data_IF_532805176050
#
_entry.id   IF_532805176050
#
_cell.length_a   1.000
_cell.length_b   1.000
_cell.length_c   1.000
_cell.angle_alpha   90.00
_cell.angle_beta   90.00
_cell.angle_gamma   90.00
#
_symmetry.space_group_name_H-M   'P 1'
#
loop_
_entity.id
_entity.type
_entity.pdbx_description
1 polymer ?
#
# COMPACT_ATOMS: atom_id res chain seq x y z
N UNK A 1 0.27 -7.77 -12.80
CA UNK A 1 -0.49 -6.86 -12.71
C UNK A 1 -1.85 -6.85 -11.76
N UNK A 2 -2.75 -8.30 -11.72
CA UNK A 2 -4.04 -8.40 -10.59
C UNK A 2 -3.45 -8.23 -9.27
N UNK A 3 -2.10 -9.22 -9.11
CA UNK A 3 -1.73 -9.09 -7.96
C UNK A 3 -1.61 -7.43 -7.24
N UNK A 4 -0.58 -6.85 -8.06
CA UNK A 4 0.03 -5.68 -7.54
C UNK A 4 -1.24 -4.71 -7.21
N UNK A 5 -2.39 -4.51 -8.15
CA UNK A 5 -3.82 -4.23 -8.03
C UNK A 5 -4.57 -4.12 -6.77
N UNK A 6 -4.57 -5.69 -6.50
CA UNK A 6 -5.24 -6.13 -5.64
C UNK A 6 -4.56 -5.93 -4.24
N UNK A 7 -3.12 -6.08 -4.21
CA UNK A 7 -2.37 -5.28 -2.88
C UNK A 7 -2.60 -3.84 -2.23
N UNK A 8 -2.94 -3.13 -3.38
CA UNK A 8 -2.69 -1.28 -3.45
C UNK A 8 -4.34 -1.25 -3.00
N UNK A 9 -5.44 -1.98 -3.27
CA UNK A 9 -6.62 -1.80 -2.98
C UNK A 9 -6.74 -2.37 -2.01
N UNK A 10 -6.10 -3.56 -1.49
CA UNK A 10 -6.28 -4.15 0.15
C UNK A 10 -5.41 -3.32 1.35
N UNK A 11 -4.41 -2.57 0.54
CA UNK A 11 -4.01 -1.68 1.40
C UNK A 11 -4.43 -0.18 2.17
N UNK A 12 -4.96 0.12 1.20
CA UNK A 12 -6.30 0.76 1.45
C UNK A 12 -7.47 1.05 1.82
N UNK A 13 -7.94 -0.37 2.49
CA UNK A 13 -8.65 -0.99 2.90
C UNK A 13 -8.45 -1.36 4.12
N UNK A 14 -6.85 -0.91 4.43
CA UNK A 14 -6.70 -1.58 6.02
C UNK A 14 -6.72 0.47 6.52
N UNK A 15 -7.00 0.89 5.75
CA UNK A 15 -7.29 2.54 6.84
C UNK A 15 -8.22 2.15 7.15
N UNK A 16 -9.45 1.75 6.27
CA UNK A 16 -10.52 1.43 7.01
C UNK A 16 -10.74 0.57 8.32
N UNK A 17 -9.97 -0.55 8.40
CA UNK A 17 -9.71 -1.82 9.56
C UNK A 17 -8.69 -0.91 10.33
N UNK A 18 -7.93 -0.37 10.59
CA UNK A 18 -7.33 0.62 11.31
C UNK A 18 -7.97 1.90 11.85
N UNK A 19 -9.35 2.22 11.23
CA UNK A 19 -10.01 2.87 11.87
C UNK A 19 -10.84 2.47 12.73
N UNK A 20 -11.20 1.33 12.87
CA UNK A 20 -11.95 -0.24 13.48
C UNK A 20 -11.31 0.04 15.16
N UNK A 21 -10.15 -0.34 14.67
CA UNK A 21 -9.32 -0.40 16.26
C UNK A 21 -8.80 1.21 16.75
N UNK A 22 -9.19 2.19 15.75
CA UNK A 22 -8.76 3.58 16.32
C UNK A 22 -9.70 4.06 17.16
N UNK A 23 -9.65 4.16 18.31
CA UNK A 23 -11.08 4.39 19.41
C UNK A 23 -10.58 5.28 20.32
N UNK A 24 -11.57 6.66 20.42
CA UNK A 24 -12.92 6.92 20.28
C UNK A 24 -12.79 7.55 19.03
N UNK A 25 -11.55 8.23 18.69
CA UNK A 25 -11.37 9.47 17.65
C UNK A 25 -11.08 8.39 16.09
N UNK A 26 -12.18 8.90 15.10
CA UNK A 26 -11.35 9.07 13.47
C UNK A 26 -10.08 8.83 13.57
N UNK A 27 -9.37 7.53 12.40
CA UNK A 27 -7.88 7.74 12.02
C UNK A 27 -7.63 8.94 11.32
N UNK A 28 -7.82 9.76 10.56
CA UNK A 28 -7.86 11.14 9.94
C UNK A 28 -7.71 11.76 10.52
N UNK A 29 -8.33 12.25 12.27
CA UNK A 29 -8.16 13.15 12.90
C UNK A 29 -6.71 12.77 13.66
N UNK A 30 -6.57 11.62 13.71
CA UNK A 30 -5.46 11.73 14.73
C UNK A 30 -3.77 11.46 13.78
N UNK A 31 -4.29 10.82 12.54
CA UNK A 31 -2.76 10.72 11.26
C UNK A 31 -2.40 12.60 11.44
N UNK A 32 -1.08 12.67 10.88
CA UNK A 32 -0.50 13.93 10.74
C UNK A 32 -0.76 14.18 9.21
N UNK A 33 -0.87 15.05 9.08
CA UNK A 33 -1.38 15.80 7.44
C UNK A 33 -0.16 15.67 7.09
N UNK A 34 1.26 15.15 6.83
CA UNK A 34 2.30 15.21 6.23
C UNK A 34 1.73 13.86 5.20
N UNK A 35 1.07 12.82 5.57
CA UNK A 35 0.77 11.57 4.44
C UNK A 35 0.07 11.74 3.70
N UNK A 36 -0.38 13.23 3.38
CA UNK A 36 -1.90 14.00 2.39
C UNK A 36 -0.17 14.11 0.89
N UNK A 37 0.72 14.20 1.05
CA UNK A 37 1.32 14.38 0.25
C UNK A 37 2.29 12.92 -0.36
N UNK A 38 1.89 11.54 0.34
CA UNK A 38 2.63 10.57 0.05
C UNK A 38 1.25 9.99 -0.54
N UNK A 39 0.21 10.28 -0.11
CA UNK A 39 -1.22 10.26 -0.91
C UNK A 39 -1.10 10.31 -2.34
N UNK A 40 -1.10 12.23 -2.66
CA UNK A 40 -1.01 12.51 -3.70
C UNK A 40 -0.24 11.72 -4.64
N UNK A 41 1.44 12.00 -4.38
CA UNK A 41 1.94 11.19 -5.17
C UNK A 41 1.58 9.56 -5.53
N UNK A 42 0.96 9.18 -4.53
CA UNK A 42 0.55 7.51 -4.74
C UNK A 42 -0.98 7.73 -6.10
N UNK A 43 -1.58 8.72 -6.02
CA UNK A 43 -2.96 9.17 -6.38
C UNK A 43 -2.00 9.81 -8.34
N UNK A 44 -1.02 10.08 -8.54
CA UNK A 44 -0.11 10.67 -9.60
C UNK A 44 -0.06 9.36 -10.50
N UNK A 45 1.05 8.77 -9.69
CA UNK A 45 1.22 6.85 -10.21
C UNK A 45 0.23 6.09 -10.20
N UNK A 46 -0.66 6.14 -9.78
CA UNK A 46 -2.21 5.03 -9.86
C UNK A 46 -2.57 5.82 -11.56
N UNK A 47 -2.61 7.16 -11.21
CA UNK A 47 -3.34 7.87 -12.89
C UNK A 47 -2.56 7.65 -14.06
N UNK A 48 -0.99 7.62 -13.54
CA UNK A 48 -0.10 7.46 -14.77
C UNK A 48 -0.44 6.04 -15.03
N UNK A 49 -0.51 5.19 -14.43
CA UNK A 49 -0.56 3.26 -14.56
C UNK A 49 -2.29 3.58 -15.35
N UNK A 50 -2.98 4.57 -15.15
CA UNK A 50 -4.38 4.15 -15.71
C UNK A 50 -4.50 4.64 -16.87
N UNK A 51 -3.53 5.84 -17.19
CA UNK A 51 -3.48 6.54 -18.58
C UNK A 51 -2.75 5.29 -19.65
N UNK A 52 -1.50 4.90 -19.08
CA UNK A 52 -0.36 3.63 -19.47
C UNK A 52 -1.47 2.91 -19.98
N UNK A 53 -2.36 2.00 -19.27
CA UNK A 53 -3.48 1.26 -19.64
C UNK A 53 -4.24 0.87 -20.62
N UNK A 54 -5.04 2.67 -20.52
CA UNK A 54 -5.79 3.15 -21.61
C UNK A 54 -5.21 3.16 -22.99
N UNK A 55 -4.12 3.66 -22.86
CA UNK A 55 -3.32 4.35 -24.32
C UNK A 55 -1.92 3.08 -24.82
N UNK A 56 -1.73 2.33 -24.02
CA UNK A 56 -0.86 1.02 -23.94
C UNK A 56 -0.72 0.67 -25.47
N UNK A 57 -1.71 0.46 -26.02
CA UNK A 57 -1.45 -0.21 -27.79
C UNK A 57 -1.33 1.20 -28.45
N UNK A 58 -1.03 2.51 -28.06
CA UNK A 58 -0.83 3.42 -28.79
C UNK A 58 0.71 4.38 -28.42
N UNK A 59 1.09 3.61 -27.16
CA UNK A 59 2.09 4.55 -26.73
C UNK A 59 3.28 4.08 -27.13
N UNK A 60 3.56 3.18 -28.38
CA UNK A 60 4.49 2.66 -28.92
C UNK A 60 5.91 1.87 -27.60
N UNK A 61 6.76 1.73 -28.10
CA UNK A 61 7.89 1.01 -27.38
C UNK A 61 9.37 2.04 -27.01
N UNK A 62 9.88 2.30 -26.27
CA UNK A 62 11.23 2.44 -25.92
C UNK A 62 11.87 1.95 -25.91
N UNK A 63 13.04 1.08 -26.68
CA UNK A 63 13.64 -0.55 -26.93
C UNK A 63 12.36 -1.57 -26.66
N UNK A 64 12.17 -1.67 -25.35
CA UNK A 64 10.69 -2.82 -25.18
C UNK A 64 10.11 -2.41 -24.28
N UNK A 65 10.81 -1.27 -23.59
CA UNK A 65 10.07 -0.81 -22.41
C UNK A 65 8.51 0.24 -22.55
N UNK A 66 7.72 0.45 -21.62
CA UNK A 66 6.90 1.36 -21.77
C UNK A 66 7.82 2.54 -21.27
N UNK A 67 7.25 4.00 -22.16
CA UNK A 67 7.54 5.73 -21.53
C UNK A 67 6.64 5.42 -19.94
N UNK A 68 5.71 5.15 -20.02
CA UNK A 68 5.10 5.57 -18.88
C UNK A 68 5.48 4.18 -17.52
N UNK A 69 6.51 3.27 -17.65
CA UNK A 69 7.25 2.94 -16.87
C UNK A 69 8.38 3.55 -16.04
N UNK A 70 8.91 4.37 -17.49
CA UNK A 70 9.89 5.20 -17.48
C UNK A 70 9.74 6.65 -16.25
N UNK A 71 8.43 7.20 -16.68
CA UNK A 71 7.88 7.98 -15.94
C UNK A 71 7.49 7.74 -14.30
N UNK A 72 7.18 6.35 -14.36
CA UNK A 72 6.18 5.82 -12.75
C UNK A 72 7.75 5.79 -12.01
N UNK A 73 8.88 5.12 -12.54
CA UNK A 73 10.02 4.99 -11.97
C UNK A 73 10.54 6.60 -11.42
N UNK A 74 10.52 7.64 -12.32
CA UNK A 74 11.26 9.24 -12.00
C UNK A 74 10.43 9.94 -10.88
N UNK A 75 8.81 9.29 -11.46
CA UNK A 75 8.21 10.33 -10.35
C UNK A 75 8.21 9.61 -8.90
N UNK A 76 8.57 7.92 -9.09
CA UNK A 76 9.10 7.86 -7.73
C UNK A 76 10.01 7.52 -7.14
N UNK A 77 11.13 8.04 -7.71
CA UNK A 77 12.30 8.74 -7.07
C UNK A 77 12.25 10.05 -6.62
N UNK A 78 11.42 10.89 -7.62
CA UNK A 78 11.45 12.09 -7.08
C UNK A 78 10.54 12.39 -5.56
N UNK A 79 9.51 11.34 -5.05
CA UNK A 79 8.42 11.32 -4.51
C UNK A 79 9.58 10.81 -3.31
N UNK A 80 10.25 9.82 -3.56
CA UNK A 80 11.41 9.54 -1.98
C UNK A 80 12.29 10.33 -1.55
N UNK A 81 12.46 11.65 -2.87
CA UNK A 81 13.25 12.31 -2.07
C UNK A 81 12.59 13.42 -1.34
N UNK A 82 11.39 13.54 -2.28
CA UNK A 82 10.35 14.79 -1.07
C UNK A 82 9.87 14.14 0.01
N UNK A 83 9.85 13.08 0.07
CA UNK A 83 9.03 12.40 1.20
C UNK A 83 10.67 12.29 2.24
N UNK A 84 11.20 11.81 1.85
CA UNK A 84 12.33 11.46 2.82
C UNK A 84 13.41 13.42 3.30
N UNK A 85 12.96 14.44 2.66
CA UNK A 85 13.16 15.62 2.78
C UNK A 85 12.04 16.17 3.88
N UNK A 86 10.85 15.83 3.87
CA UNK A 86 10.04 16.30 4.72
C UNK A 86 9.79 15.21 6.12
N UNK A 87 10.18 13.91 5.71
CA UNK A 87 10.39 12.94 6.98
C UNK A 87 11.13 13.05 7.94
N UNK A 88 12.52 13.62 7.36
CA UNK A 88 13.53 13.88 7.86
C UNK A 88 13.70 15.06 8.37
N UNK A 89 12.93 16.13 8.47
CA UNK A 89 12.59 17.53 9.13
C UNK A 89 12.17 16.67 10.48
N UNK A 90 10.84 16.13 10.46
CA UNK A 90 9.96 15.55 11.44
C UNK A 90 10.68 14.76 12.31
N UNK A 91 11.35 13.70 11.74
CA UNK A 91 12.19 12.89 12.69
C UNK A 91 13.09 13.55 13.63
N UNK A 92 13.36 14.43 13.11
CA UNK A 92 14.64 15.67 14.00
C UNK A 92 13.46 16.21 15.42
N UNK A 93 12.20 16.88 14.61
CA UNK A 93 11.57 17.37 15.60
C UNK A 93 10.96 16.50 16.68
N UNK A 94 10.87 14.96 16.21
CA UNK A 94 9.91 14.11 17.11
C UNK A 94 11.32 13.71 18.14
N UNK A 95 12.33 13.26 17.39
CA UNK A 95 13.72 12.83 18.26
C UNK A 95 13.98 14.02 19.27
N UNK A 96 14.06 15.54 18.92
CA UNK A 96 14.15 16.18 20.33
C UNK A 96 13.26 16.23 21.31
N UNK A 97 11.71 16.27 20.84
CA UNK A 97 10.53 15.78 21.97
C UNK A 97 10.91 14.80 22.77
N UNK A 98 11.34 13.79 21.96
CA UNK A 98 11.72 12.13 22.74
C UNK A 98 12.61 12.26 23.56
N UNK A 99 13.58 12.95 23.40
CA UNK A 99 14.73 13.11 23.92
C UNK A 99 14.60 13.73 25.34
N UNK A 100 13.76 15.09 25.24
CA UNK A 100 13.36 16.02 26.38
C UNK A 100 12.62 14.82 26.99
N UNK A 101 11.89 14.04 26.84
CA UNK A 101 11.09 12.85 27.87
C UNK A 101 11.94 11.88 28.39
N UNK A 102 12.78 12.18 29.54
CA UNK A 102 14.28 11.20 29.91
C UNK A 102 13.23 9.78 29.99
N UNK A 103 12.32 9.00 29.00
CA UNK A 103 11.69 8.19 29.37
C UNK A 103 11.97 6.51 28.74
N UNK A 104 12.81 7.10 27.41
CA UNK A 104 13.39 5.91 26.37
C UNK A 104 15.24 5.98 26.84
N UNK A 105 14.64 4.45 27.68
CA UNK A 105 16.03 3.77 27.16
C UNK A 105 16.87 4.17 26.10
N UNK A 106 18.08 4.16 25.91
CA UNK A 106 18.86 4.85 24.99
C UNK A 106 19.08 3.23 24.58
N UNK A 107 18.53 2.90 23.72
CA UNK A 107 18.93 1.64 22.50
C UNK A 107 19.87 2.22 21.58
N UNK A 108 21.18 1.80 21.30
CA UNK A 108 21.88 2.62 20.82
C UNK A 108 21.64 2.05 19.39
N UNK A 109 22.27 2.72 18.28
CA UNK A 109 21.94 3.30 17.28
C UNK A 109 22.03 1.89 16.66
N UNK A 110 23.54 1.50 16.78
CA UNK A 110 23.42 0.06 16.29
C UNK A 110 22.93 -1.32 16.80
N UNK A 111 22.20 -0.99 18.06
CA UNK A 111 21.46 -2.03 18.71
C UNK A 111 19.86 -2.10 17.66
N UNK A 112 20.02 -0.83 17.41
CA UNK A 112 18.91 -0.60 16.97
C UNK A 112 18.36 -1.16 15.20
N UNK A 113 19.82 -0.64 14.48
CA UNK A 113 19.81 -1.66 12.96
C UNK A 113 20.29 -3.09 13.31
N UNK A 114 20.76 -3.57 14.07
CA UNK A 114 20.46 -4.97 14.62
C UNK A 114 19.42 -5.42 14.62
N UNK A 115 18.24 -4.92 15.90
CA UNK A 115 16.92 -5.94 15.88
C UNK A 115 16.33 -5.52 14.16
N UNK A 116 16.15 -3.89 13.90
CA UNK A 116 15.80 -4.16 12.85
C UNK A 116 15.95 -5.17 11.74
N UNK A 117 17.61 -5.26 11.18
CA UNK A 117 17.80 -6.29 10.02
C UNK A 117 17.63 -7.80 10.79
N UNK A 118 17.61 -7.88 11.52
CA UNK A 118 16.95 -9.11 12.58
C UNK A 118 15.05 -9.50 12.15
N UNK A 119 14.84 -8.44 12.45
CA UNK A 119 12.84 -8.82 12.19
C UNK A 119 12.46 -8.76 10.58
N UNK A 120 13.67 -7.94 10.38
CA UNK A 120 13.04 -7.40 8.55
C UNK A 120 13.54 -9.00 8.03
N UNK A 121 14.63 -9.27 8.32
CA UNK A 121 14.87 -11.26 7.55
C UNK A 121 14.12 -11.55 8.42
N UNK A 122 13.57 -12.22 9.18
CA UNK A 122 12.38 -13.03 9.40
C UNK A 122 11.60 -12.69 8.88
N UNK A 123 11.11 -11.57 8.94
CA UNK A 123 9.59 -11.12 8.02
C UNK A 123 9.66 -11.15 6.09
N UNK A 124 10.60 -10.75 5.72
CA UNK A 124 11.00 -11.93 4.48
C UNK A 124 11.03 -13.14 4.17
N UNK A 125 11.78 -13.60 5.26
CA UNK A 125 11.58 -15.24 4.95
C UNK A 125 10.37 -16.13 5.22
N UNK A 126 9.62 -15.46 6.28
CA UNK A 126 8.20 -15.73 6.53
C UNK A 126 7.54 -15.40 5.54
N UNK A 127 7.96 -14.42 4.92
CA UNK A 127 6.72 -13.70 3.64
C UNK A 127 6.94 -15.00 2.47
N UNK A 128 8.20 -14.84 2.52
CA UNK A 128 8.75 -16.25 1.09
C UNK A 128 8.19 -17.77 1.15
N UNK A 129 8.14 -18.22 2.78
CA UNK A 129 7.85 -19.43 2.54
C UNK A 129 6.09 -19.78 2.97
N UNK A 130 5.28 -18.64 3.31
CA UNK A 130 4.34 -18.29 3.48
C UNK A 130 3.09 -18.90 2.48
N UNK A 131 3.54 -18.31 0.89
CA UNK A 131 3.13 -19.47 -0.60
C UNK A 131 2.48 -20.36 -0.33
N UNK A 132 4.33 -21.41 -0.24
CA UNK A 132 4.66 -22.93 -0.73
C UNK A 132 3.84 -23.84 0.73
N UNK A 133 3.91 -22.89 1.93
CA UNK A 133 2.89 -23.53 3.09
C UNK A 133 1.34 -23.21 2.70
N UNK A 134 0.79 -22.60 2.46
CA UNK A 134 -0.56 -22.23 1.87
C UNK A 134 -1.21 -23.35 0.67
N UNK A 135 -0.15 -23.79 -0.44
CA UNK A 135 -0.06 -24.62 -1.12
C UNK A 135 -0.31 -26.20 -0.98
N UNK A 136 0.31 -26.29 0.35
CA UNK A 136 0.52 -27.84 0.73
C UNK A 136 -0.49 -28.17 2.11
N UNK A 137 -1.09 -27.34 2.94
CA UNK A 137 -2.55 -26.99 3.67
C UNK A 137 -3.61 -27.43 2.81
N UNK A 138 -3.40 -26.62 1.80
CA UNK A 138 -4.50 -27.04 0.60
C UNK A 138 -4.71 -28.49 0.12
N UNK A 139 -3.45 -28.97 -0.51
CA UNK A 139 -3.56 -30.26 -0.68
C UNK A 139 -3.75 -31.52 0.59
N UNK A 140 -3.76 -31.00 1.28
CA UNK A 140 -4.23 -31.97 2.44
C UNK A 140 -5.87 -31.88 2.88
N UNK A 141 -5.89 -30.53 3.03
CA UNK A 141 -7.61 -30.09 3.27
C UNK A 141 -8.22 -30.76 2.38
N UNK A 142 -7.95 -30.89 0.52
CA UNK A 142 -9.08 -30.87 -0.13
C UNK A 142 -9.37 -29.93 -0.67
N UNK A 143 -9.31 -28.74 -0.25
CA UNK A 143 -9.43 -27.37 -0.60
C UNK A 143 -8.63 -27.37 -2.27
N UNK A 144 -9.85 -27.49 -3.18
CA UNK A 144 -9.34 -27.33 -4.36
C UNK A 144 -8.63 -26.22 -5.05
N UNK A 145 -7.60 -26.69 -5.79
CA UNK A 145 -6.43 -25.81 -6.29
C UNK A 145 -6.43 -24.71 -6.61
N UNK A 146 -7.62 -24.48 -6.91
CA UNK A 146 -7.93 -22.89 -7.47
C UNK A 146 -8.46 -21.89 -6.22
N UNK A 147 -9.26 -22.81 -5.30
CA UNK A 147 -9.58 -21.90 -4.22
C UNK A 147 -8.42 -21.21 -3.47
N UNK A 148 -6.96 -21.81 -3.53
CA UNK A 148 -5.75 -22.19 -2.71
C UNK A 148 -5.25 -21.00 -3.34
N UNK A 149 -4.63 -21.45 -4.86
CA UNK A 149 -4.28 -20.52 -6.15
C UNK A 149 -4.36 -19.17 -5.39
N UNK A 150 -5.54 -18.93 -5.77
CA UNK A 150 -6.38 -17.23 -5.68
C UNK A 150 -6.60 -16.62 -3.99
N UNK A 151 -6.80 -17.67 -2.96
CA UNK A 151 -7.22 -16.69 -2.00
C UNK A 151 -6.04 -16.68 -1.08
N UNK A 152 -4.83 -18.10 -0.82
CA UNK A 152 -4.06 -18.06 -0.25
C UNK A 152 -2.78 -17.13 -0.41
N UNK A 153 -2.73 -17.36 -1.88
CA UNK A 153 -1.60 -16.37 -2.43
C UNK A 153 -1.99 -15.15 -2.28
N UNK A 154 -3.17 -14.50 -2.51
CA UNK A 154 -3.87 -12.97 -1.76
C UNK A 154 -3.65 -12.64 -0.71
N UNK A 155 -3.86 -13.85 0.19
CA UNK A 155 -3.50 -13.72 1.96
C UNK A 155 -2.48 -13.29 1.62
N UNK A 156 -1.45 -14.11 1.60
CA UNK A 156 0.22 -14.14 1.88
C UNK A 156 0.78 -13.08 1.10
N UNK A 157 0.24 -12.08 0.37
CA UNK A 157 0.92 -11.12 -0.22
C UNK A 157 0.95 -9.60 0.63
N UNK A 158 -0.34 -9.97 1.57
CA UNK A 158 -0.76 -8.49 2.31
C UNK A 158 -1.11 -8.97 3.96
N UNK A 159 -1.05 -10.00 4.44
CA UNK A 159 -0.93 -10.34 5.53
C UNK A 159 -0.04 -9.52 6.36
N UNK A 160 0.97 -9.48 5.79
CA UNK A 160 2.80 -8.93 6.25
C UNK A 160 1.65 -7.72 6.88
N UNK A 161 1.22 -6.74 5.94
CA UNK A 161 1.05 -5.64 5.68
C UNK A 161 -0.44 -5.18 7.03
N UNK A 162 -1.03 -6.14 7.18
CA UNK A 162 -2.01 -6.14 8.22
C UNK A 162 -1.71 -6.49 9.32
N UNK A 163 -0.56 -7.21 9.68
CA UNK A 163 0.11 -6.98 10.93
C UNK A 163 0.93 -6.23 10.82
N UNK A 164 2.04 -5.57 10.38
CA UNK A 164 2.53 -4.69 10.59
C UNK A 164 1.46 -3.89 11.04
N UNK A 165 1.02 -2.90 10.39
CA UNK A 165 -0.38 -1.73 10.16
C UNK A 165 -0.78 -2.30 11.52
N UNK A 166 -1.69 -3.57 11.60
CA UNK A 166 -2.32 -3.63 12.96
C UNK A 166 -1.61 -3.46 14.53
N UNK A 167 -0.52 -3.89 14.43
CA UNK A 167 0.69 -3.80 15.36
C UNK A 167 0.99 -2.25 15.87
N UNK A 168 1.22 -1.64 14.77
CA UNK A 168 1.88 -0.57 15.29
C UNK A 168 0.71 0.49 15.53
N UNK A 169 -0.66 0.32 15.13
CA UNK A 169 -1.70 1.12 15.48
C UNK A 169 -2.24 0.84 16.85
N UNK A 170 -1.91 -0.20 17.18
CA UNK A 170 -2.07 -0.88 18.69
C UNK A 170 -0.83 -0.46 19.59
N UNK A 171 0.52 -0.22 18.98
CA UNK A 171 1.39 0.13 19.62
C UNK A 171 1.34 1.60 19.85
N UNK A 172 0.29 2.55 19.27
CA UNK A 172 0.54 4.12 19.10
C UNK A 172 1.25 4.55 18.42
N UNK A 173 1.53 3.95 17.64
CA UNK A 173 2.51 4.42 16.19
C UNK A 173 1.40 4.46 15.17
N UNK A 174 0.61 5.15 15.05
CA UNK A 174 -0.45 5.10 14.04
C UNK A 174 0.23 5.97 12.95
N UNK A 175 0.80 6.76 13.09
CA UNK A 175 1.23 7.27 11.46
C UNK A 175 2.54 6.68 10.95
N UNK A 176 3.38 5.74 11.95
CA UNK A 176 4.49 4.60 11.06
C UNK A 176 3.11 3.91 10.18
N UNK A 177 1.86 3.43 10.84
CA UNK A 177 0.91 2.48 10.02
C UNK A 177 0.52 3.14 8.80
N UNK A 178 0.05 4.43 8.83
CA UNK A 178 -0.56 4.68 7.83
C UNK A 178 0.73 5.47 6.60
N UNK A 179 1.78 5.67 7.06
CA UNK A 179 2.81 5.75 6.40
C UNK A 179 3.28 4.88 5.97
N UNK A 180 3.27 3.44 6.08
CA UNK A 180 3.39 1.96 5.48
C UNK A 180 2.72 1.72 4.32
N UNK A 181 0.81 2.34 4.81
CA UNK A 181 0.19 1.97 3.83
C UNK A 181 0.49 2.21 2.37
N UNK A 182 0.56 4.02 2.75
CA UNK A 182 0.91 4.67 1.44
C UNK A 182 2.47 4.64 0.53
N UNK A 183 2.92 4.37 1.78
CA UNK A 183 4.42 3.75 0.79
C UNK A 183 4.05 2.52 0.47
N UNK A 184 3.71 1.34 1.02
CA UNK A 184 3.50 0.30 0.15
C UNK A 184 2.47 0.24 -1.36
N UNK A 185 1.94 1.19 -1.50
CA UNK A 185 1.25 1.72 -2.46
C UNK A 185 1.95 1.82 -3.68
N UNK A 186 2.85 2.99 -3.33
CA UNK A 186 3.96 3.79 -4.17
C UNK A 186 5.04 2.61 -4.38
N UNK A 187 5.41 2.10 -3.73
CA UNK A 187 6.21 0.66 -3.75
C UNK A 187 5.55 0.01 -4.81
N UNK A 188 4.98 -0.66 -4.78
CA UNK A 188 3.82 -1.40 -5.44
C UNK A 188 3.84 -0.82 -7.05
N UNK A 189 3.60 0.34 -7.11
CA UNK A 189 3.34 1.11 -8.42
C UNK A 189 5.11 0.75 -9.34
N UNK A 190 6.00 1.03 -8.70
CA UNK A 190 7.53 0.99 -8.75
C UNK A 190 7.65 -0.64 -9.23
N UNK A 191 6.61 -1.31 -8.41
CA UNK A 191 7.16 -2.78 -9.08
C UNK A 191 6.22 -3.09 -10.17
N UNK A 192 5.08 -2.43 -10.99
CA UNK A 192 5.07 -2.62 -12.31
C UNK A 192 5.63 -2.09 -12.98
N UNK A 193 6.58 -1.02 -12.75
CA UNK A 193 7.62 -0.34 -14.04
C UNK A 193 8.93 -1.19 -13.84
N UNK A 194 9.41 -2.07 -12.46
CA UNK A 194 10.43 -2.99 -12.93
C UNK A 194 9.43 -4.17 -13.49
N UNK A 195 8.68 -4.52 -13.62
CA UNK A 195 8.31 -5.67 -13.95
C UNK A 195 8.08 -5.29 -16.07
N UNK A 196 7.41 -4.59 -16.39
CA UNK A 196 7.66 -3.83 -17.34
C UNK A 196 9.14 -3.65 -18.06
N UNK A 197 10.09 -3.41 -17.40
CA UNK A 197 11.73 -3.34 -17.46
C UNK A 197 12.34 -4.88 -18.16
N UNK A 198 11.54 -5.40 -16.85
CA UNK A 198 11.72 -6.84 -17.43
C UNK A 198 11.86 -7.79 -18.40
N UNK A 199 10.39 -7.20 -18.61
CA UNK A 199 9.20 -8.20 -19.72
C UNK A 199 10.32 -7.97 -20.96
N UNK A 200 10.89 -8.38 -21.68
CA UNK A 200 11.64 -8.61 -22.72
C UNK A 200 11.01 -8.40 -24.16
N UNK A 201 9.51 -8.73 -23.89
CA UNK A 201 8.57 -9.48 -25.06
C UNK A 201 7.93 -7.94 -25.42
N UNK A 202 8.03 -6.79 -24.98
CA UNK A 202 7.50 -5.36 -25.51
C UNK A 202 6.60 -4.78 -24.14
N UNK A 203 6.02 -3.54 -24.49
CA UNK A 203 5.52 -2.86 -23.31
C UNK A 203 4.31 -3.66 -22.28
N UNK A 204 4.63 -3.94 -21.26
CA UNK A 204 3.76 -4.72 -20.25
C UNK A 204 2.12 -4.54 -20.55
N UNK A 205 1.70 -3.49 -20.44
CA UNK A 205 0.65 -2.46 -20.58
C UNK A 205 -0.17 -2.68 -22.07
N UNK A 206 0.86 -3.31 -22.68
CA UNK A 206 0.22 -3.91 -24.17
C UNK A 206 -0.65 -5.07 -23.86
N UNK A 207 -0.03 -5.73 -22.83
CA UNK A 207 -0.33 -7.66 -22.55
C UNK A 207 -1.08 -7.26 -21.56
N UNK A 208 -1.97 -6.20 -21.03
CA UNK A 208 -2.61 -6.23 -19.80
C UNK A 208 -3.91 -6.08 -19.90
N UNK A 209 -4.63 -7.21 -19.40
CA UNK A 209 -6.20 -7.34 -20.29
C UNK A 209 -6.95 -5.97 -19.11
N UNK A 210 -7.75 -5.07 -20.21
CA UNK A 210 -8.37 -3.94 -19.90
C UNK A 210 -9.42 -4.06 -18.51
N UNK A 211 -9.52 -5.55 -17.80
CA UNK A 211 -10.38 -5.13 -16.92
C UNK A 211 -10.04 -5.20 -15.84
N UNK A 212 -8.67 -4.44 -15.72
CA UNK A 212 -7.90 -4.18 -14.60
C UNK A 212 -7.88 -2.30 -14.47
N UNK A 213 -8.93 -2.09 -15.25
CA UNK A 213 -8.63 -0.57 -15.46
C UNK A 213 -9.92 -0.24 -13.93
N UNK A 214 -10.98 -1.24 -13.90
CA UNK A 214 -11.91 -0.64 -12.82
C UNK A 214 -11.17 -0.77 -11.09
N UNK A 215 -9.90 -1.46 -11.17
CA UNK A 215 -9.00 -2.00 -9.83
C UNK A 215 -8.42 -0.39 -9.99
N UNK A 216 -7.92 0.29 -10.66
CA UNK A 216 -6.71 0.69 -11.01
C UNK A 216 -7.83 2.55 -11.11
N UNK A 217 -8.64 2.46 -11.33
CA UNK A 217 -9.98 3.81 -10.85
C UNK A 217 -10.52 3.78 -9.34
N UNK A 218 -10.40 2.24 -9.00
CA UNK A 218 -10.71 2.47 -7.52
C UNK A 218 -9.73 2.65 -6.93
N UNK A 219 -8.76 1.92 -6.67
CA UNK A 219 -7.48 2.91 -6.15
C UNK A 219 -7.24 4.31 -6.02
N UNK A 220 -7.41 5.16 -7.22
CA UNK A 220 -7.50 6.18 -7.32
C UNK A 220 -8.38 6.93 -6.58
N UNK A 221 -9.99 6.41 -6.55
CA UNK A 221 -10.68 6.51 -5.95
C UNK A 221 -10.65 6.83 -4.42
N UNK A 222 -10.07 5.50 -3.85
CA UNK A 222 -9.78 5.22 -2.50
C UNK A 222 -8.89 6.08 -1.79
N UNK A 223 -7.99 6.22 -2.33
CA UNK A 223 -6.44 7.47 -2.47
C UNK A 223 -7.01 8.80 -2.56
N UNK A 224 -7.97 9.31 -3.13
CA UNK A 224 -8.63 10.82 -3.54
C UNK A 224 -9.60 10.80 -1.92
N UNK A 225 -10.64 9.72 -1.89
CA UNK A 225 -11.15 9.77 -0.31
C UNK A 225 -10.30 10.06 0.69
N UNK A 226 -9.59 9.61 0.83
CA UNK A 226 -7.95 9.30 1.75
C UNK A 226 -7.78 10.52 2.34
N UNK A 227 -7.13 11.63 0.99
CA UNK A 227 -6.69 12.89 1.43
C UNK A 227 -7.83 13.24 1.45
N UNK A 228 -9.01 13.64 1.24
CA UNK A 228 -10.84 14.04 1.34
C UNK A 228 -10.66 13.80 3.76
N UNK A 229 -10.38 12.78 3.65
CA UNK A 229 -10.46 12.72 5.36
C UNK A 229 -9.31 12.95 6.19
N UNK A 230 -7.81 12.58 5.43
CA UNK A 230 -7.06 13.50 5.86
C UNK A 230 -7.09 15.04 6.45
N UNK A 231 -7.38 15.86 4.97
CA UNK A 231 -8.01 17.39 4.84
C UNK A 231 -8.77 17.59 5.89
N UNK A 232 -10.32 17.04 5.87
CA UNK A 232 -11.17 18.04 6.69
C UNK A 232 -11.58 17.11 8.04
N UNK A 233 -10.68 16.35 8.44
CA UNK A 233 -10.29 15.63 9.89
C UNK A 233 -11.77 15.15 10.46
N UNK A 234 -12.20 14.65 10.02
CA UNK A 234 -13.72 14.01 10.41
C UNK A 234 -13.36 14.34 12.45
N UNK A 235 -14.29 14.44 12.90
CA UNK A 235 -14.04 15.24 14.32
C UNK A 235 -15.04 13.83 15.24
N UNK A 236 -16.00 13.03 14.08
CA UNK A 236 -17.01 12.16 14.81
C UNK A 236 -16.91 10.83 13.83
N UNK A 237 -17.27 10.11 14.18
CA UNK A 237 -17.28 8.67 13.60
C UNK A 237 -18.88 8.38 13.09
N UNK A 238 -19.41 8.02 12.15
CA UNK A 238 -20.77 7.87 11.92
C UNK A 238 -21.26 6.54 13.12
N UNK A 239 -20.44 5.76 12.66
CA UNK A 239 -20.63 4.15 13.10
C UNK A 239 -20.03 3.03 12.80
N UNK A 240 -19.80 2.26 13.30
CA UNK A 240 -18.22 1.92 14.02
C UNK A 240 -17.33 2.84 13.41
N UNK A 241 -17.12 3.48 11.66
CA UNK A 241 -15.88 3.46 11.10
C UNK A 241 -16.36 5.45 11.17
N UNK A 242 -14.93 5.98 10.53
CA UNK A 242 -15.25 7.33 10.42
C UNK A 242 -16.23 7.45 8.61
N UNK A 243 -16.64 8.61 8.10
CA UNK A 243 -16.97 8.65 6.82
C UNK A 243 -16.38 8.19 5.82
N UNK A 244 -15.06 8.31 5.74
CA UNK A 244 -14.14 8.40 5.08
C UNK A 244 -13.98 6.96 5.29
N UNK A 245 -13.67 6.40 6.05
CA UNK A 245 -13.03 4.63 6.26
C UNK A 245 -14.19 3.87 5.36
N UNK A 246 -15.38 4.23 6.01
CA UNK A 246 -16.62 3.88 5.16
C UNK A 246 -16.76 3.80 3.74
N UNK A 247 -16.60 4.84 3.30
CA UNK A 247 -16.35 5.33 1.82
C UNK A 247 -15.80 4.30 1.40
N UNK A 248 -14.04 4.21 1.95
CA UNK A 248 -13.08 3.40 1.44
C UNK A 248 -13.92 2.07 1.25
N UNK A 249 -14.18 1.44 2.69
CA UNK A 249 -14.43 0.16 2.65
C UNK A 249 -15.77 -0.48 1.50
N UNK A 250 -16.74 1.03 1.15
CA UNK A 250 -17.74 0.47 0.38
C UNK A 250 -17.45 0.57 -1.45
N UNK A 251 -16.61 1.27 -1.75
CA UNK A 251 -15.35 1.30 -2.92
C UNK A 251 -14.81 0.09 -3.14
N UNK A 252 -14.06 -0.68 -1.91
CA UNK A 252 -13.21 -1.84 -1.88
C UNK A 252 -14.42 -2.90 -2.20
N UNK A 253 -15.44 -3.08 -1.66
CA UNK A 253 -16.62 -3.82 -2.14
C UNK A 253 -16.95 -3.76 -3.17
N UNK A 254 -17.30 -2.73 -3.88
CA UNK A 254 -17.95 -2.56 -5.03
C UNK A 254 -16.71 -2.82 -5.97
N UNK A 255 -15.70 -2.79 -5.80
CA UNK A 255 -14.54 -3.56 -6.87
C UNK A 255 -14.72 -4.73 -6.80
N UNK A 256 -14.52 -6.00 -5.47
CA UNK A 256 -14.73 -7.40 -5.48
C UNK A 256 -15.94 -7.47 -6.03
N UNK A 257 -17.07 -6.99 -5.96
CA UNK A 257 -18.24 -7.27 -6.92
C UNK A 257 -18.44 -7.13 -8.14
N UNK A 258 -17.47 -5.95 -9.02
CA UNK A 258 -17.42 -6.05 -9.82
C UNK A 258 -16.71 -7.02 -10.82
N UNK A 259 -15.22 -7.53 -10.34
CA UNK A 259 -14.64 -8.54 -10.57
C UNK A 259 -15.07 -9.84 -10.57
N UNK A 260 -16.62 -10.21 -9.76
CA UNK A 260 -17.10 -11.03 -9.92
C UNK A 260 -17.90 -11.26 -11.22
N UNK A 261 -18.39 -9.96 -11.64
CA UNK A 261 -19.73 -9.99 -12.61
C UNK A 261 -18.52 -10.02 -14.21
N UNK A 262 -17.70 -9.72 -14.35
CA UNK A 262 -16.33 -10.13 -15.77
C UNK A 262 -15.79 -11.08 -15.12
#
# INVERSE_FOLDING_TARGET
MGNVAGACLFNLLLLAVLDLFQRPKPLSSVVYQGHILSAAIGILLASTITVALLVGQRSGALLWVSPYSLLIAAVYFVSMKLGYAHEKRRAVQLFEVLKADEQYGAISSRQAWLYFSFYAAVTVAASIFLPSTAVEVARQTGLGQTIVGTLFVALSTTLPELVVSVSATRSGAIDLAVGNIFGSNIFNFLILALSDFFFVQGPLFVFVAPRHIFSLVSIVAMIAVSIVGLTYRAEKKLFPLAFDSFIIFLIYAANVAALFMF
#
